data_IF_203795877070
#
_entry.id   IF_203795877070
#
_cell.length_a   1.000
_cell.length_b   1.000
_cell.length_c   1.000
_cell.angle_alpha   90.00
_cell.angle_beta   90.00
_cell.angle_gamma   90.00
#
_symmetry.space_group_name_H-M   'P 1'
#
loop_
_entity.id
_entity.type
_entity.pdbx_description
1 polymer ?
#
# COMPACT_ATOMS: atom_id res chain seq x y z
N UNK A 1 -8.85 0.44 11.11
CA UNK A 1 -8.20 0.53 9.78
C UNK A 1 -8.39 -0.98 9.12
N UNK A 2 -8.25 -1.22 8.21
CA UNK A 2 -8.50 -2.22 7.17
C UNK A 2 -7.90 -3.02 7.29
N UNK A 3 -8.14 -4.44 7.17
CA UNK A 3 -7.11 -5.49 7.17
C UNK A 3 -6.01 -5.36 6.46
N UNK A 4 -6.40 -4.95 5.27
CA UNK A 4 -5.76 -4.81 4.09
C UNK A 4 -4.26 -3.18 4.69
N UNK A 5 -5.41 -2.53 4.95
CA UNK A 5 -3.86 -1.20 6.18
C UNK A 5 -2.97 -2.24 7.05
N UNK A 6 -3.24 -3.20 7.69
CA UNK A 6 -2.83 -3.67 8.52
C UNK A 6 -1.38 -4.34 7.89
N UNK A 7 -1.86 -4.87 7.18
CA UNK A 7 -1.04 -6.19 6.81
C UNK A 7 0.20 -5.83 5.67
N UNK A 8 -0.28 -4.55 4.85
CA UNK A 8 0.43 -2.88 3.77
C UNK A 8 1.41 -2.93 5.03
N UNK A 9 0.70 -2.03 6.13
CA UNK A 9 1.82 -1.58 7.06
C UNK A 9 2.70 -2.36 7.96
N UNK A 10 2.76 -3.50 7.60
CA UNK A 10 3.34 -4.56 8.65
C UNK A 10 4.52 -5.21 7.38
N UNK A 11 3.86 -4.91 6.11
CA UNK A 11 5.39 -5.35 5.24
C UNK A 11 5.95 -4.50 4.65
N UNK A 12 5.57 -3.10 4.54
CA UNK A 12 6.31 -2.25 4.37
C UNK A 12 7.21 -1.40 5.96
N UNK A 13 7.24 -2.01 7.01
CA UNK A 13 7.75 -1.53 8.00
C UNK A 13 9.41 -2.27 8.25
N UNK A 14 9.43 -3.69 7.18
CA UNK A 14 10.11 -3.92 7.12
C UNK A 14 11.90 -3.64 6.76
N UNK A 15 12.67 -3.35 6.98
CA UNK A 15 13.73 -2.16 6.57
C UNK A 15 14.39 -2.89 5.24
N UNK A 16 14.33 -3.77 4.75
CA UNK A 16 14.43 -4.57 3.53
C UNK A 16 13.61 -3.78 2.09
N UNK A 17 12.24 -4.22 3.09
CA UNK A 17 11.45 -3.63 1.75
C UNK A 17 11.28 -1.97 1.72
N UNK A 18 11.52 -1.59 2.72
CA UNK A 18 11.55 0.41 2.84
C UNK A 18 12.63 0.30 2.13
N UNK A 19 14.07 0.27 2.17
CA UNK A 19 15.19 0.76 1.83
C UNK A 19 15.06 0.44 0.23
N UNK A 20 13.77 -0.87 -0.07
CA UNK A 20 14.25 -0.65 -1.57
C UNK A 20 13.44 0.28 -2.28
N UNK A 21 12.10 0.30 -1.84
CA UNK A 21 11.28 1.14 -2.07
C UNK A 21 12.15 2.89 -2.31
N UNK A 22 12.57 3.07 -1.55
CA UNK A 22 13.06 4.32 -1.50
C UNK A 22 14.88 4.24 -2.39
N UNK A 23 15.32 3.33 -2.41
CA UNK A 23 16.28 3.06 -3.70
C UNK A 23 15.83 2.55 -4.92
N UNK A 24 14.53 2.11 -5.29
CA UNK A 24 14.04 2.91 -6.06
C UNK A 24 13.63 3.77 -7.18
N UNK A 25 12.69 4.95 -5.47
CA UNK A 25 12.64 5.89 -6.14
C UNK A 25 13.92 7.28 -6.48
N UNK A 26 14.46 6.80 -5.37
CA UNK A 26 15.89 8.26 -5.22
C UNK A 26 17.10 7.59 -6.11
N UNK A 27 17.37 6.30 -6.22
CA UNK A 27 18.29 6.08 -6.64
C UNK A 27 18.52 5.05 -7.69
N UNK A 28 17.21 4.96 -8.54
CA UNK A 28 16.49 4.20 -9.89
C UNK A 28 17.13 2.93 -9.41
N UNK A 29 16.90 2.22 -8.35
CA UNK A 29 17.35 0.59 -8.14
C UNK A 29 18.75 0.54 -7.24
N UNK A 30 19.55 1.20 -7.21
CA UNK A 30 20.94 1.25 -6.65
C UNK A 30 20.43 1.10 -4.96
N UNK A 31 21.65 0.21 -4.83
CA UNK A 31 21.42 -0.27 -3.25
C UNK A 31 22.06 0.64 -2.79
N UNK A 32 21.74 2.32 -1.92
CA UNK A 32 22.31 3.03 -1.89
C UNK A 32 22.17 2.98 -0.08
N UNK A 33 20.72 3.42 0.06
CA UNK A 33 20.04 2.69 1.81
C UNK A 33 20.35 1.63 1.35
N UNK A 34 21.44 0.92 3.18
CA UNK A 34 21.31 0.11 3.54
C UNK A 34 19.92 -0.25 4.68
N UNK A 35 19.13 -1.42 4.60
CA UNK A 35 18.73 -1.60 5.48
C UNK A 35 19.08 -1.80 7.06
N UNK A 36 20.20 -1.55 7.64
CA UNK A 36 20.86 -2.16 8.67
C UNK A 36 21.17 -0.53 9.39
N UNK A 37 21.20 0.54 8.26
CA UNK A 37 21.17 1.63 8.92
C UNK A 37 19.91 2.69 9.43
N UNK A 38 18.76 2.08 9.06
CA UNK A 38 17.87 2.23 8.85
C UNK A 38 16.79 2.56 10.24
N UNK A 39 16.63 3.53 11.16
CA UNK A 39 16.02 3.70 12.48
C UNK A 39 14.64 4.00 12.36
N UNK A 40 13.48 3.19 12.90
CA UNK A 40 12.49 3.55 13.29
C UNK A 40 12.37 4.96 14.12
N UNK A 41 11.38 5.82 13.68
CA UNK A 41 11.32 6.77 14.48
C UNK A 41 9.81 6.87 15.09
N UNK A 42 9.56 7.65 16.18
CA UNK A 42 8.16 7.75 16.58
C UNK A 42 6.97 8.69 15.78
N UNK A 43 6.23 8.48 15.36
CA UNK A 43 5.41 9.07 14.36
C UNK A 43 4.31 10.01 15.75
N UNK A 44 4.09 9.59 16.55
CA UNK A 44 3.22 10.12 17.54
C UNK A 44 3.88 11.61 18.19
N UNK A 45 5.48 12.00 18.24
CA UNK A 45 5.82 13.27 18.81
C UNK A 45 5.50 14.52 18.04
N UNK A 46 5.00 14.24 16.54
CA UNK A 46 4.52 15.11 15.63
C UNK A 46 2.69 15.86 16.50
N UNK A 47 2.17 14.66 16.66
CA UNK A 47 0.76 15.63 17.41
C UNK A 47 0.83 16.55 18.52
N UNK A 48 2.08 16.62 19.21
CA UNK A 48 1.97 17.70 20.37
C UNK A 48 2.31 18.83 20.01
N UNK A 49 2.57 19.09 18.82
CA UNK A 49 3.03 20.72 18.77
C UNK A 49 1.86 20.84 18.23
N UNK A 50 0.95 20.64 17.85
CA UNK A 50 -0.31 20.74 16.72
C UNK A 50 -0.89 21.02 17.82
N UNK A 51 -1.27 20.48 19.40
CA UNK A 51 -2.37 20.31 20.65
C UNK A 51 -2.07 21.47 21.48
N UNK A 52 -1.02 22.14 20.96
CA UNK A 52 -0.69 23.46 21.87
C UNK A 52 -1.06 24.98 22.12
N UNK A 53 -2.31 24.75 21.20
CA UNK A 53 -2.97 26.13 20.71
C UNK A 53 -4.05 26.14 21.98
N UNK A 54 -3.72 26.99 22.98
CA UNK A 54 -5.18 27.08 23.58
C UNK A 54 -6.36 26.72 22.85
N UNK A 55 -7.55 26.50 23.29
CA UNK A 55 -8.74 26.34 23.51
C UNK A 55 -9.60 25.57 22.50
N UNK A 56 -10.22 24.43 22.69
CA UNK A 56 -11.52 23.94 22.44
C UNK A 56 -11.28 22.37 21.83
N UNK A 57 -12.06 21.98 22.87
CA UNK A 57 -12.45 20.30 22.51
C UNK A 57 -12.17 19.34 21.23
N UNK A 58 -11.27 18.73 21.05
CA UNK A 58 -10.63 17.02 21.16
C UNK A 58 -11.78 17.18 19.67
N UNK A 59 -11.20 17.83 18.37
CA UNK A 59 -10.87 16.92 17.09
C UNK A 59 -9.65 16.72 17.06
N UNK A 60 -8.59 15.91 18.11
CA UNK A 60 -7.37 15.87 17.78
C UNK A 60 -7.21 15.46 15.85
N UNK A 61 -6.65 16.24 15.04
CA UNK A 61 -6.17 15.58 14.08
C UNK A 61 -5.35 14.38 13.95
N UNK A 62 -5.60 13.50 14.23
CA UNK A 62 -4.51 12.01 14.83
C UNK A 62 -4.47 11.76 13.55
N UNK A 63 -3.69 12.43 12.33
CA UNK A 63 -3.54 11.62 11.18
C UNK A 63 -1.92 11.59 11.29
N UNK A 64 -1.15 10.32 11.56
CA UNK A 64 -0.12 10.21 11.63
C UNK A 64 0.65 9.44 10.19
N UNK A 65 1.73 10.03 10.03
CA UNK A 65 2.48 9.19 9.04
C UNK A 65 2.41 7.74 9.63
N UNK A 66 2.33 6.61 7.87
CA UNK A 66 1.97 5.72 8.27
C UNK A 66 3.67 4.74 8.64
N UNK A 67 4.84 5.28 8.09
CA UNK A 67 5.52 5.11 8.47
C UNK A 67 7.07 6.14 8.59
N UNK A 68 7.65 6.17 9.33
CA UNK A 68 8.88 7.07 9.40
C UNK A 68 10.39 6.42 9.79
N UNK A 69 11.47 6.42 9.37
CA UNK A 69 12.29 5.75 9.22
C UNK A 69 13.64 7.34 9.27
N UNK A 70 14.59 7.38 10.03
CA UNK A 70 16.12 7.85 9.82
C UNK A 70 16.74 6.87 8.85
N UNK A 71 17.33 7.50 7.63
CA UNK A 71 18.07 6.65 7.11
C UNK A 71 19.44 8.01 6.91
N UNK A 72 20.96 6.85 7.16
CA UNK A 72 22.56 7.57 7.15
C UNK A 72 22.61 6.84 5.63
N UNK A 73 23.22 7.82 4.83
CA UNK A 73 23.57 7.34 3.48
C UNK A 73 25.28 8.26 3.75
N UNK A 74 26.21 7.09 3.65
CA UNK A 74 27.38 7.21 3.76
C UNK A 74 27.97 7.11 2.53
N UNK A 75 28.39 8.61 1.57
CA UNK A 75 28.79 9.00 0.77
C UNK A 75 30.58 9.13 1.13
N UNK A 76 31.78 8.59 0.65
CA UNK A 76 33.08 8.31 1.43
C UNK A 76 33.37 8.34 2.98
N UNK A 77 33.77 9.51 3.37
CA UNK A 77 33.59 10.05 4.92
C UNK A 77 32.71 10.98 5.36
N UNK A 78 31.66 10.89 4.83
CA UNK A 78 30.35 11.83 5.36
C UNK A 78 29.26 11.18 5.71
N UNK A 79 28.65 11.13 6.39
CA UNK A 79 27.24 10.85 6.52
C UNK A 79 26.38 11.72 6.78
N UNK A 80 25.13 10.99 5.48
CA UNK A 80 24.32 12.57 5.08
C UNK A 80 23.20 11.67 6.06
N UNK A 81 22.27 12.35 6.60
CA UNK A 81 21.03 12.49 6.99
C UNK A 81 19.56 12.51 6.77
N UNK A 82 19.00 11.76 6.35
CA UNK A 82 17.52 11.24 5.72
C UNK A 82 16.34 11.15 6.67
N UNK A 83 15.65 12.38 6.53
CA UNK A 83 14.34 10.99 7.30
C UNK A 83 12.96 10.80 6.09
N UNK A 84 13.22 9.83 6.10
CA UNK A 84 12.16 8.82 4.98
C UNK A 84 10.89 8.61 5.51
N UNK A 85 9.84 9.12 4.75
CA UNK A 85 8.33 8.46 5.35
C UNK A 85 7.40 7.98 4.41
N UNK A 86 6.92 6.80 4.48
CA UNK A 86 5.65 6.07 3.35
C UNK A 86 4.18 6.31 3.77
N UNK A 87 3.32 6.68 3.06
CA UNK A 87 2.04 6.53 2.98
C UNK A 87 1.50 5.36 2.31
N UNK A 88 1.37 4.91 3.14
CA UNK A 88 0.33 3.18 2.20
C UNK A 88 -1.02 3.21 2.39
N UNK A 89 -1.33 3.43 0.84
CA UNK A 89 -2.84 3.98 0.52
C UNK A 89 -3.28 2.57 -0.37
N UNK A 90 -4.35 2.18 -0.19
CA UNK A 90 -5.10 0.90 -0.43
C UNK A 90 -6.22 1.52 -1.05
N UNK A 91 -6.96 3.33 -0.72
CA UNK A 91 -7.92 3.56 -1.55
C UNK A 91 -6.97 4.85 -2.06
N UNK A 92 -7.74 5.71 -2.33
CA UNK A 92 -6.98 7.16 -2.98
C UNK A 92 -7.16 8.44 -2.29
N UNK A 93 -6.50 9.03 -1.69
CA UNK A 93 -6.82 10.16 -1.01
C UNK A 93 -6.65 11.40 -1.98
N UNK A 94 -7.73 11.70 -2.33
CA UNK A 94 -7.63 13.00 -2.95
C UNK A 94 -7.32 14.34 -2.55
N UNK A 95 -6.80 14.41 -1.33
CA UNK A 95 -5.88 15.61 -1.03
C UNK A 95 -4.47 15.17 -0.67
N UNK A 96 -4.05 14.11 -1.25
CA UNK A 96 -2.65 13.59 -1.00
C UNK A 96 -1.60 14.47 -0.54
N UNK A 97 -1.45 15.84 -1.48
CA UNK A 97 -0.25 16.86 -1.61
C UNK A 97 -0.67 17.30 -0.42
N UNK A 98 -2.03 17.86 -0.19
CA UNK A 98 -2.17 18.66 0.92
C UNK A 98 -1.70 18.09 2.79
N UNK A 99 -2.01 16.77 2.94
CA UNK A 99 -1.38 15.51 3.60
C UNK A 99 -0.18 15.46 3.82
N UNK A 100 0.55 15.27 2.68
CA UNK A 100 1.98 14.98 2.75
C UNK A 100 3.19 16.60 2.90
N UNK A 101 2.41 17.04 2.55
CA UNK A 101 3.27 18.40 2.86
C UNK A 101 2.75 19.34 4.38
N UNK A 102 2.00 19.10 4.59
CA UNK A 102 1.59 18.76 6.22
C UNK A 102 2.77 17.92 7.10
N UNK A 103 2.67 16.92 6.57
CA UNK A 103 3.80 15.89 7.76
C UNK A 103 5.04 15.96 7.40
N UNK A 104 5.53 16.90 6.44
CA UNK A 104 6.79 17.15 5.68
C UNK A 104 7.30 18.85 6.46
N UNK A 105 6.34 19.49 6.72
CA UNK A 105 6.42 20.71 7.20
C UNK A 105 6.68 20.52 8.83
N UNK A 106 5.65 19.74 9.40
CA UNK A 106 5.84 19.16 10.66
C UNK A 106 7.33 18.71 11.25
N UNK A 107 7.86 17.52 10.22
CA UNK A 107 9.47 17.36 10.74
C UNK A 107 10.43 18.42 10.22
N UNK A 108 10.08 19.46 9.81
CA UNK A 108 11.01 20.90 9.39
C UNK A 108 10.78 21.72 10.85
N UNK A 109 9.93 21.86 11.02
CA UNK A 109 9.50 22.31 12.44
C UNK A 109 9.93 21.65 13.63
N UNK A 110 9.66 20.25 13.56
CA UNK A 110 10.24 19.88 14.59
C UNK A 110 12.03 20.24 15.07
N UNK A 111 12.73 20.03 13.86
CA UNK A 111 13.79 20.02 13.68
C UNK A 111 14.38 21.61 13.98
N UNK A 112 14.11 22.55 13.53
CA UNK A 112 13.92 23.67 13.76
C UNK A 112 14.02 24.20 15.59
N UNK A 113 12.71 23.32 15.73
CA UNK A 113 12.68 23.69 17.33
C UNK A 113 13.94 22.71 18.16
N UNK A 114 13.98 21.69 17.90
CA UNK A 114 15.44 21.04 18.48
C UNK A 114 16.59 21.67 18.33
N UNK A 115 16.92 22.22 17.12
CA UNK A 115 18.30 23.49 16.82
C UNK A 115 18.19 23.89 17.58
N UNK A 116 17.10 25.07 17.68
CA UNK A 116 17.15 26.36 18.46
C UNK A 116 17.37 25.72 19.93
N UNK A 117 16.59 24.68 20.54
CA UNK A 117 16.70 23.93 22.10
C UNK A 117 18.31 23.75 21.83
N UNK A 118 18.92 23.22 21.23
CA UNK A 118 20.45 22.67 21.25
C UNK A 118 21.09 23.87 21.26
N UNK A 119 21.23 24.69 20.45
CA UNK A 119 21.46 26.10 20.35
C UNK A 119 21.56 26.75 21.75
N UNK A 120 20.46 26.70 22.94
CA UNK A 120 20.38 27.70 23.89
C UNK A 120 21.36 26.97 24.74
N UNK A 121 21.22 25.66 24.82
CA UNK A 121 22.28 24.90 26.02
C UNK A 121 23.55 25.00 25.37
N UNK A 122 24.40 25.33 24.06
CA UNK A 122 25.26 25.03 24.11
C UNK A 122 26.36 26.44 24.18
N UNK A 123 24.95 28.09 24.44
CA UNK A 123 25.26 29.22 25.41
C UNK A 123 26.51 29.59 23.84
N UNK A 124 26.48 29.36 22.68
CA UNK A 124 27.37 30.39 22.41
C UNK A 124 26.83 31.70 21.88
N UNK A 125 27.63 32.91 21.59
CA UNK A 125 27.25 34.15 21.57
C UNK A 125 26.69 34.10 20.02
N UNK A 126 25.39 34.22 20.26
CA UNK A 126 24.94 34.44 18.68
C UNK A 126 24.89 36.06 18.40
N UNK A 127 24.35 36.49 17.17
CA UNK A 127 24.15 37.66 16.89
C UNK A 127 22.76 37.89 17.07
N UNK A 128 22.29 38.95 17.32
CA UNK A 128 20.67 39.37 17.38
C UNK A 128 19.41 38.58 16.70
N UNK A 129 20.37 38.50 15.29
CA UNK A 129 19.05 37.82 14.58
C UNK A 129 19.02 36.49 15.28
N UNK A 130 20.04 35.66 15.19
CA UNK A 130 20.24 34.27 15.55
C UNK A 130 19.46 34.19 16.96
N UNK A 131 19.92 34.56 18.00
CA UNK A 131 19.34 34.93 19.02
C UNK A 131 17.86 35.14 19.27
N UNK A 132 17.43 35.80 18.21
CA UNK A 132 15.44 36.15 18.41
C UNK A 132 14.45 34.91 17.49
N UNK A 133 15.51 34.11 16.44
CA UNK A 133 14.84 32.99 15.95
C UNK A 133 15.61 31.72 16.39
N UNK A 134 16.15 31.79 17.45
CA UNK A 134 16.94 30.63 17.47
C UNK A 134 17.88 29.66 16.78
N UNK A 135 17.49 30.12 15.32
CA UNK A 135 18.49 29.32 14.19
C UNK A 135 19.40 30.19 13.77
N UNK A 136 20.63 29.55 13.77
CA UNK A 136 21.73 30.36 13.85
C UNK A 136 22.12 30.01 11.76
N UNK A 137 22.99 30.82 11.38
CA UNK A 137 23.22 30.78 9.83
C UNK A 137 23.67 29.27 9.05
N UNK A 138 24.83 28.75 10.56
CA UNK A 138 25.32 28.01 9.79
C UNK A 138 24.33 26.70 10.28
N UNK A 139 23.10 26.27 10.95
CA UNK A 139 21.93 25.60 11.34
C UNK A 139 21.70 24.75 9.75
N UNK A 140 21.40 23.46 9.51
CA UNK A 140 20.85 23.06 8.18
C UNK A 140 20.11 21.68 8.83
N UNK A 141 18.93 21.54 8.27
CA UNK A 141 17.79 20.84 8.30
C UNK A 141 18.19 20.01 7.50
N UNK A 142 17.29 18.58 8.10
CA UNK A 142 17.69 17.34 7.20
C UNK A 142 16.72 16.89 6.22
N UNK A 143 17.20 16.70 4.88
CA UNK A 143 15.69 16.50 4.01
C UNK A 143 14.48 15.53 4.49
N UNK A 144 13.36 15.72 4.29
CA UNK A 144 12.48 15.29 4.61
C UNK A 144 11.82 14.48 3.32
N UNK A 145 11.66 13.13 2.73
CA UNK A 145 11.24 12.66 1.56
C UNK A 145 10.08 11.82 2.23
N UNK A 146 8.62 11.66 1.69
CA UNK A 146 7.51 10.94 1.69
C UNK A 146 7.22 10.56 0.19
N UNK A 147 7.03 9.10 0.59
CA UNK A 147 6.74 7.90 -0.68
C UNK A 147 5.51 7.74 -0.36
N UNK A 148 4.50 8.04 -1.45
CA UNK A 148 3.20 7.49 -1.27
C UNK A 148 3.07 6.18 -2.31
N UNK A 149 2.87 5.08 -1.57
CA UNK A 149 3.01 3.83 -2.50
C UNK A 149 1.68 3.42 -2.35
N UNK A 150 1.09 3.52 -3.17
CA UNK A 150 -0.50 3.08 -4.17
C UNK A 150 -0.70 1.25 -3.83
N UNK A 151 -1.45 1.18 -3.12
CA UNK A 151 -1.55 -0.70 -3.03
C UNK A 151 -2.94 -1.25 -3.38
N UNK A 152 -4.02 -0.55 -4.52
CA UNK A 152 -5.14 -0.37 -4.98
C UNK A 152 -4.78 -0.97 -6.53
N UNK A 153 -5.78 -1.92 -6.83
CA UNK A 153 -5.69 -2.44 -7.81
C UNK A 153 -6.19 -1.93 -9.05
N UNK A 154 -6.46 -0.43 -9.03
CA UNK A 154 -6.79 0.88 -9.81
C UNK A 154 -6.25 1.71 -9.90
N UNK A 155 -5.70 2.19 -11.21
CA UNK A 155 -4.81 3.82 -10.96
C UNK A 155 -4.92 4.46 -10.17
N UNK A 156 -3.84 4.93 -10.21
CA UNK A 156 -4.20 6.57 -9.11
C UNK A 156 -4.62 7.66 -9.96
N UNK A 157 -6.05 7.75 -10.10
CA UNK A 157 -6.61 9.37 -10.64
C UNK A 157 -6.60 10.86 -9.64
N UNK A 158 -5.65 10.38 -8.57
CA UNK A 158 -6.06 12.01 -7.49
C UNK A 158 -4.79 12.46 -8.16
N UNK A 159 -4.82 14.16 -7.41
CA UNK A 159 -3.98 14.83 -7.76
C UNK A 159 -2.43 14.46 -7.41
N UNK A 160 -1.28 14.56 -8.21
CA UNK A 160 -0.01 14.40 -7.42
C UNK A 160 0.62 15.84 -7.29
N UNK A 161 -0.07 17.02 -7.36
CA UNK A 161 0.83 18.18 -6.77
C UNK A 161 -0.15 19.10 -6.56
N UNK A 162 0.30 19.96 -5.51
CA UNK A 162 -1.02 20.89 -5.14
C UNK A 162 -1.51 22.00 -6.29
N UNK A 163 -0.50 22.51 -6.85
CA UNK A 163 -0.99 22.92 -8.36
C UNK A 163 -2.55 22.40 -9.06
N UNK A 164 -2.05 20.54 -9.17
CA UNK A 164 -3.57 20.25 -9.99
C UNK A 164 -4.67 20.25 -8.98
N UNK A 165 -4.52 21.06 -7.66
CA UNK A 165 -5.78 20.82 -6.59
C UNK A 165 -6.72 22.08 -6.51
N UNK A 166 -5.67 23.02 -7.43
CA UNK A 166 -6.25 24.58 -7.42
C UNK A 166 -6.69 24.95 -8.62
N UNK A 167 -7.74 25.64 -8.46
CA UNK A 167 -8.49 26.71 -9.08
C UNK A 167 -7.99 28.15 -9.18
N UNK A 168 -6.95 28.48 -10.85
CA UNK A 168 -6.46 29.51 -10.25
C UNK A 168 -7.03 30.71 -11.52
N UNK A 169 -7.62 31.84 -10.86
CA UNK A 169 -8.22 33.07 -11.12
C UNK A 169 -7.86 33.32 -12.74
N UNK A 170 -6.23 33.68 -12.28
CA UNK A 170 -5.35 34.03 -13.32
C UNK A 170 -4.23 33.10 -13.22
N UNK A 171 -3.81 32.79 -14.20
CA UNK A 171 -2.48 31.87 -14.03
C UNK A 171 -1.42 32.50 -14.37
N UNK A 172 -1.15 33.90 -14.15
CA UNK A 172 0.12 34.31 -13.51
C UNK A 172 0.19 34.23 -11.87
N UNK A 173 -0.98 33.87 -11.10
CA UNK A 173 -0.92 33.89 -9.75
C UNK A 173 -0.13 32.08 -9.63
N UNK A 174 -0.70 31.49 -10.52
CA UNK A 174 0.89 30.38 -10.15
C UNK A 174 2.07 30.17 -9.51
N UNK A 175 3.12 31.36 -10.33
CA UNK A 175 3.81 31.43 -10.30
C UNK A 175 4.34 32.29 -8.89
N UNK A 176 3.50 32.15 -7.94
CA UNK A 176 3.39 33.05 -6.60
C UNK A 176 3.09 31.74 -5.53
N UNK A 177 2.65 30.63 -6.05
CA UNK A 177 2.06 29.64 -5.16
C UNK A 177 3.49 28.65 -5.39
N UNK A 178 3.52 27.92 -4.62
CA UNK A 178 4.54 27.29 -4.57
C UNK A 178 3.82 25.64 -4.91
N UNK A 179 4.25 25.01 -5.44
CA UNK A 179 3.44 23.87 -5.82
C UNK A 179 4.23 22.43 -4.90
N UNK A 180 3.23 22.01 -4.39
CA UNK A 180 4.07 20.63 -3.38
C UNK A 180 3.99 19.00 -4.55
N UNK A 181 4.70 18.75 -4.50
CA UNK A 181 4.80 17.23 -5.30
C UNK A 181 4.76 16.25 -4.71
N UNK A 182 3.80 15.36 -4.39
CA UNK A 182 4.02 13.98 -4.10
C UNK A 182 4.69 12.93 -4.91
N UNK A 183 5.55 12.21 -4.15
CA UNK A 183 6.17 10.88 -4.51
C UNK A 183 5.61 9.65 -4.84
N UNK A 184 5.10 9.25 -5.94
CA UNK A 184 4.19 8.35 -6.10
C UNK A 184 4.38 6.92 -6.71
N UNK A 185 4.58 5.74 -5.74
CA UNK A 185 4.30 4.52 -6.73
C UNK A 185 3.21 3.80 -6.79
N UNK A 186 2.37 4.15 -8.01
CA UNK A 186 1.26 3.44 -8.31
C UNK A 186 1.96 2.59 -9.41
N UNK A 187 1.52 0.83 -9.08
CA UNK A 187 1.69 -0.03 -9.52
C UNK A 187 1.20 -0.32 -11.17
N UNK A 188 0.16 0.34 -11.08
CA UNK A 188 -0.82 0.41 -12.66
C UNK A 188 -0.02 0.84 -13.71
N UNK A 189 0.73 1.91 -13.13
CA UNK A 189 1.96 2.95 -14.11
C UNK A 189 3.02 2.24 -14.33
N UNK A 190 3.78 1.46 -13.33
CA UNK A 190 5.22 1.28 -14.01
C UNK A 190 5.19 0.24 -14.94
N UNK A 191 6.55 0.38 -15.41
CA UNK A 191 6.38 -0.46 -16.63
C UNK A 191 7.29 -1.69 -16.50
N UNK A 192 7.10 -2.68 -16.89
CA UNK A 192 7.57 -4.17 -16.81
C UNK A 192 9.13 -4.18 -16.17
N UNK A 193 10.19 -3.17 -16.78
CA UNK A 193 11.16 -2.68 -16.88
C UNK A 193 12.01 -2.43 -15.42
N UNK A 194 10.64 -1.14 -14.93
CA UNK A 194 10.46 -1.05 -13.79
C UNK A 194 10.80 -1.83 -12.41
N UNK A 195 9.81 -2.53 -12.62
CA UNK A 195 9.61 -3.63 -11.60
C UNK A 195 11.08 -4.56 -11.16
N UNK A 196 11.24 -4.47 -12.16
CA UNK A 196 13.27 -5.25 -12.18
C UNK A 196 14.09 -4.47 -11.59
N UNK A 197 13.84 -3.39 -10.94
CA UNK A 197 14.30 -2.38 -10.33
C UNK A 197 14.30 -2.67 -9.00
N UNK A 198 13.22 -3.36 -8.15
CA UNK A 198 13.08 -3.53 -7.00
C UNK A 198 13.45 -5.24 -7.06
N UNK A 199 14.95 -4.92 -5.66
CA UNK A 199 15.55 -6.25 -5.20
C UNK A 199 14.96 -7.33 -4.18
N UNK A 200 13.81 -6.77 -3.48
CA UNK A 200 12.59 -7.89 -2.19
C UNK A 200 11.79 -8.15 -3.11
N UNK A 201 11.11 -8.59 -2.55
CA UNK A 201 9.49 -9.07 -2.60
C UNK A 201 8.36 -7.82 -2.46
N UNK A 202 9.02 -6.65 -2.75
CA UNK A 202 8.19 -5.53 -3.42
C UNK A 202 7.68 -5.91 -4.84
N UNK A 203 8.78 -6.14 -5.47
CA UNK A 203 8.78 -6.48 -6.73
C UNK A 203 7.49 -7.25 -7.44
N UNK A 204 7.10 -8.44 -6.58
CA UNK A 204 6.28 -9.23 -6.81
C UNK A 204 5.04 -8.68 -6.18
N UNK A 205 4.74 -8.19 -4.83
CA UNK A 205 3.59 -7.29 -4.48
C UNK A 205 3.22 -6.51 -5.52
N UNK A 206 3.96 -5.65 -5.97
CA UNK A 206 3.80 -4.21 -6.63
C UNK A 206 3.32 -5.29 -8.09
N UNK A 207 3.91 -6.22 -8.04
CA UNK A 207 3.68 -6.79 -10.12
C UNK A 207 2.00 -7.66 -9.77
N UNK A 208 1.85 -8.66 -8.92
CA UNK A 208 1.02 -9.07 -8.29
C UNK A 208 -0.60 -8.13 -8.60
N UNK A 209 -0.43 -6.75 -8.15
CA UNK A 209 -1.23 -6.02 -7.76
C UNK A 209 -1.33 -4.83 -9.34
N UNK A 210 -0.45 -4.76 -10.02
CA UNK A 210 -0.47 -4.40 -11.35
C UNK A 210 -1.14 -5.26 -12.31
N UNK A 211 -1.01 -6.60 -12.34
CA UNK A 211 -1.92 -7.42 -12.62
C UNK A 211 -3.27 -8.10 -12.07
N UNK A 212 -3.47 -7.99 -10.69
CA UNK A 212 -4.52 -8.10 -10.22
C UNK A 212 -5.79 -8.01 -11.02
N UNK A 213 -6.21 -7.28 -11.86
CA UNK A 213 -7.76 -7.52 -12.68
C UNK A 213 -7.89 -8.46 -13.81
N UNK A 214 -6.46 -8.53 -14.44
CA UNK A 214 -5.98 -9.80 -15.73
C UNK A 214 -5.91 -10.56 -15.21
N UNK A 215 -6.78 -11.83 -15.02
CA UNK A 215 -6.16 -12.82 -14.27
C UNK A 215 -5.40 -13.79 -15.45
N UNK A 216 -5.52 -13.68 -16.31
CA UNK A 216 -4.51 -14.14 -17.78
C UNK A 216 -3.03 -13.77 -17.10
N UNK A 217 -2.85 -12.56 -17.21
CA UNK A 217 -1.40 -12.02 -17.36
C UNK A 217 -1.18 -11.77 -15.49
N UNK A 218 -2.05 -12.08 -14.61
CA UNK A 218 -1.19 -12.30 -13.03
C UNK A 218 -0.97 -13.67 -13.02
N UNK A 219 -1.68 -14.85 -13.47
CA UNK A 219 -1.24 -15.96 -14.01
C UNK A 219 -0.11 -16.54 -14.51
N UNK A 220 0.12 -15.46 -15.03
CA UNK A 220 0.97 -15.85 -16.51
C UNK A 220 2.36 -14.93 -15.73
N UNK A 221 1.82 -13.81 -15.17
CA UNK A 221 3.45 -13.29 -13.99
C UNK A 221 3.92 -14.27 -12.93
N UNK A 222 2.88 -14.86 -11.90
CA UNK A 222 3.36 -16.19 -10.89
C UNK A 222 3.65 -16.85 -11.68
N UNK A 223 3.38 -17.60 -12.98
CA UNK A 223 4.30 -18.59 -12.82
C UNK A 223 5.14 -18.69 -13.67
N UNK A 224 5.58 -17.97 -14.54
CA UNK A 224 6.90 -17.46 -15.48
C UNK A 224 8.25 -16.77 -14.02
N UNK A 225 7.83 -16.35 -12.78
CA UNK A 225 8.23 -15.30 -12.03
C UNK A 225 8.82 -17.00 -11.24
N UNK A 226 10.40 -16.74 -11.16
CA UNK A 226 11.12 -18.02 -10.21
C UNK A 226 11.52 -17.18 -9.06
N UNK A 227 10.84 -16.10 -8.89
CA UNK A 227 11.16 -15.26 -7.47
C UNK A 227 9.88 -15.48 -6.71
N UNK A 228 8.77 -16.26 -6.97
CA UNK A 228 7.37 -16.34 -6.38
C UNK A 228 7.81 -17.32 -5.06
N UNK A 229 9.03 -17.58 -4.43
CA UNK A 229 8.53 -18.05 -3.09
C UNK A 229 8.86 -16.69 -2.21
N UNK A 230 7.82 -16.69 -1.66
CA UNK A 230 7.92 -14.96 -0.81
C UNK A 230 7.59 -15.37 0.57
N UNK A 231 7.94 -14.38 1.45
CA UNK A 231 8.06 -14.11 2.67
C UNK A 231 6.54 -13.90 3.53
N UNK A 232 5.94 -14.58 4.38
CA UNK A 232 4.74 -14.61 4.97
C UNK A 232 4.20 -13.12 4.81
N UNK A 233 4.94 -11.97 5.18
CA UNK A 233 4.13 -10.43 4.98
C UNK A 233 3.58 -10.52 3.67
N UNK A 234 4.49 -10.34 2.47
CA UNK A 234 4.61 -10.37 1.18
C UNK A 234 3.32 -10.95 0.98
N UNK A 235 3.42 -12.33 0.67
CA UNK A 235 2.08 -13.23 0.79
C UNK A 235 0.81 -12.67 1.08
N UNK A 236 0.87 -12.33 2.33
CA UNK A 236 -0.37 -11.94 3.08
C UNK A 236 -1.24 -10.54 2.37
N UNK A 237 -0.29 -9.74 1.91
CA UNK A 237 -0.49 -8.18 1.27
C UNK A 237 -0.98 -8.81 0.00
N UNK A 238 -0.40 -9.67 -0.97
CA UNK A 238 -0.99 -9.96 -2.20
C UNK A 238 -2.30 -10.42 -1.92
N UNK A 239 -2.59 -11.59 -0.98
CA UNK A 239 -3.70 -12.66 -0.52
C UNK A 239 -4.75 -11.50 -0.14
N UNK A 240 -4.72 -10.14 0.39
CA UNK A 240 -5.52 -9.02 0.98
C UNK A 240 -6.18 -8.17 -0.31
N UNK A 241 -5.07 -7.83 -1.15
CA UNK A 241 -5.59 -6.77 -2.02
C UNK A 241 -5.67 -7.92 -3.38
N UNK A 242 -5.46 -8.94 -3.64
CA UNK A 242 -5.85 -9.92 -5.17
C UNK A 242 -7.11 -10.82 -4.79
N UNK A 243 -7.64 -10.78 -3.65
CA UNK A 243 -8.78 -11.89 -2.70
C UNK A 243 -8.32 -13.47 -3.36
N UNK A 244 -7.29 -13.37 -3.68
CA UNK A 244 -6.49 -14.88 -3.61
C UNK A 244 -6.71 -15.58 -2.45
N UNK A 245 -7.20 -16.59 -2.27
CA UNK A 245 -7.15 -17.28 -0.91
C UNK A 245 -5.91 -18.31 -0.68
N UNK A 246 -5.34 -17.60 0.09
CA UNK A 246 -3.90 -18.49 0.25
C UNK A 246 -4.14 -19.29 1.95
N UNK A 247 -3.74 -21.05 2.65
CA UNK A 247 -4.07 -20.79 3.51
C UNK A 247 -2.56 -20.63 3.68
N UNK A 248 -2.45 -19.73 4.76
CA UNK A 248 -1.20 -18.96 5.35
C UNK A 248 -1.76 -19.27 6.78
N UNK A 249 -0.72 -20.62 7.17
CA UNK A 249 -0.40 -21.00 8.05
C UNK A 249 0.43 -20.26 9.15
N UNK A 250 0.12 -19.91 10.65
CA UNK A 250 0.62 -18.93 11.17
C UNK A 250 2.36 -19.68 11.95
N UNK A 251 2.98 -20.89 11.07
CA UNK A 251 4.08 -21.50 11.12
C UNK A 251 4.66 -21.63 10.17
N UNK A 252 4.70 -20.67 8.58
CA UNK A 252 4.96 -20.72 7.70
C UNK A 252 5.87 -19.81 7.09
N UNK A 253 7.12 -19.41 7.63
CA UNK A 253 8.18 -18.30 7.09
C UNK A 253 7.57 -18.06 5.61
N UNK A 254 7.72 -18.83 4.50
CA UNK A 254 7.90 -18.50 3.05
C UNK A 254 6.63 -19.59 2.65
N UNK A 255 6.35 -18.98 1.48
CA UNK A 255 4.94 -19.43 1.00
C UNK A 255 5.92 -19.14 -0.87
N UNK A 256 5.31 -20.48 -1.36
CA UNK A 256 5.40 -20.58 -2.55
C UNK A 256 4.19 -20.51 -3.37
N UNK A 257 4.10 -19.07 -4.09
CA UNK A 257 2.67 -18.75 -4.60
C UNK A 257 2.39 -19.58 -5.62
N UNK A 258 3.27 -20.37 -6.22
CA UNK A 258 3.19 -20.79 -7.78
C UNK A 258 1.82 -21.89 -7.05
N UNK A 259 2.75 -23.07 -6.41
CA UNK A 259 1.82 -23.77 -5.93
C UNK A 259 0.27 -23.57 -5.54
N UNK A 260 0.36 -22.04 -4.67
CA UNK A 260 -1.09 -21.96 -4.08
C UNK A 260 -1.86 -21.36 -4.91
N UNK A 261 -1.49 -21.09 -5.84
CA UNK A 261 -2.16 -21.01 -6.68
C UNK A 261 -2.76 -21.31 -7.49
N UNK A 262 -2.00 -22.48 -8.37
CA UNK A 262 -2.61 -23.95 -8.82
C UNK A 262 -3.16 -24.90 -8.08
N UNK A 263 -3.27 -25.23 -6.62
CA UNK A 263 -4.09 -25.69 -5.56
C UNK A 263 -5.58 -24.86 -5.75
N UNK A 264 -5.44 -23.57 -5.90
CA UNK A 264 -6.78 -22.84 -5.93
C UNK A 264 -7.48 -22.73 -7.13
N UNK A 265 -6.84 -23.11 -7.93
CA UNK A 265 -7.18 -22.95 -9.77
C UNK A 265 -7.66 -24.72 -9.93
N UNK A 266 -7.32 -25.51 -8.96
CA UNK A 266 -7.72 -27.03 -9.06
C UNK A 266 -9.31 -27.04 -8.41
N UNK A 267 -9.36 -26.54 -7.12
CA UNK A 267 -10.36 -26.28 -6.27
C UNK A 267 -11.68 -25.58 -7.09
N UNK A 268 -11.14 -24.54 -7.42
CA UNK A 268 -11.99 -23.60 -8.42
C UNK A 268 -12.70 -24.50 -9.48
N UNK A 269 -11.86 -25.34 -10.13
CA UNK A 269 -12.16 -26.31 -11.09
C UNK A 269 -12.62 -27.31 -10.64
N UNK A 270 -12.92 -28.31 -9.50
CA UNK A 270 -13.70 -29.09 -8.98
C UNK A 270 -14.87 -28.66 -8.45
N UNK A 271 -14.94 -27.19 -7.81
CA UNK A 271 -16.02 -26.70 -7.51
C UNK A 271 -16.87 -26.44 -8.95
N UNK A 272 -16.79 -25.93 -10.18
CA UNK A 272 -17.39 -25.75 -10.90
C UNK A 272 -17.68 -26.49 -11.58
N UNK A 273 -16.64 -28.07 -11.68
CA UNK A 273 -17.65 -29.45 -12.21
C UNK A 273 -18.23 -29.91 -11.83
N UNK A 274 -18.73 -29.50 -10.31
CA UNK A 274 -19.69 -30.35 -9.00
C UNK A 274 -20.96 -29.09 -9.54
N UNK A 275 -20.99 -27.96 -9.79
CA UNK A 275 -21.47 -27.12 -10.13
C UNK A 275 -22.71 -27.57 -10.98
N UNK A 276 -21.67 -27.48 -12.62
CA UNK A 276 -22.21 -27.74 -13.29
C UNK A 276 -22.96 -28.88 -13.53
N UNK A 277 -22.52 -30.29 -13.14
CA UNK A 277 -23.04 -31.48 -12.89
C UNK A 277 -24.42 -31.20 -12.26
N UNK A 278 -24.49 -30.53 -11.18
CA UNK A 278 -25.67 -30.56 -10.53
C UNK A 278 -26.82 -29.35 -11.17
N UNK A 279 -26.32 -28.40 -11.87
CA UNK A 279 -27.22 -27.76 -12.96
C UNK A 279 -27.94 -28.24 -13.91
N UNK A 280 -26.81 -29.43 -14.79
CA UNK A 280 -27.20 -30.20 -15.39
C UNK A 280 -28.09 -31.50 -15.54
N UNK A 281 -27.82 -31.65 -14.23
CA UNK A 281 -29.16 -32.86 -13.33
C UNK A 281 -30.23 -32.13 -13.44
N UNK A 282 -30.41 -31.02 -12.47
CA UNK A 282 -31.53 -30.70 -12.70
C UNK A 282 -32.16 -29.85 -14.03
N UNK A 283 -31.40 -29.27 -14.82
CA UNK A 283 -31.76 -28.67 -16.12
C UNK A 283 -32.46 -30.20 -16.56
N UNK A 284 -31.67 -31.33 -16.93
CA UNK A 284 -32.14 -32.73 -17.34
C UNK A 284 -34.03 -33.27 -16.81
N UNK A 285 -33.57 -33.44 -15.53
CA UNK A 285 -35.11 -33.21 -14.54
C UNK A 285 -36.18 -32.95 -14.70
N UNK A 286 -35.66 -31.31 -14.52
CA UNK A 286 -36.65 -30.39 -14.95
C UNK A 286 -37.40 -30.78 -16.16
N UNK A 287 -36.68 -30.88 -17.26
CA UNK A 287 -37.12 -31.40 -18.82
C UNK A 287 -38.13 -32.34 -18.46
N UNK A 288 -37.94 -33.28 -17.90
CA UNK A 288 -38.47 -34.70 -18.04
C UNK A 288 -39.80 -34.17 -17.11
N UNK A 289 -39.93 -33.72 -15.91
CA UNK A 289 -41.38 -33.59 -15.09
C UNK A 289 -42.26 -32.51 -16.27
N UNK A 290 -41.26 -31.70 -16.94
CA UNK A 290 -42.16 -30.82 -17.90
C UNK A 290 -42.86 -31.70 -19.10
N UNK A 291 -42.33 -32.48 -19.60
CA UNK A 291 -42.41 -33.60 -20.43
C UNK A 291 -43.99 -34.32 -19.79
N UNK A 292 -43.72 -34.38 -18.52
CA UNK A 292 -45.07 -35.64 -17.88
C UNK A 292 -44.34 -36.69 -17.70
N UNK A 293 -42.97 -36.99 -18.11
CA UNK A 293 -42.54 -38.38 -17.94
C UNK A 293 -41.98 -38.57 -16.38
N UNK A 294 -41.73 -37.97 -15.72
CA UNK A 294 -41.34 -37.96 -14.00
C UNK A 294 -42.14 -37.60 -13.13
N UNK A 295 -42.88 -37.79 -12.23
CA UNK A 295 -43.02 -36.89 -11.03
C UNK A 295 -41.87 -35.93 -10.54
N UNK A 296 -42.71 -34.85 -9.89
CA UNK A 296 -41.96 -33.83 -8.89
C UNK A 296 -41.16 -34.70 -7.86
N UNK A 297 -41.67 -35.64 -7.22
CA UNK A 297 -41.14 -36.16 -6.15
C UNK A 297 -40.36 -37.42 -6.78
N UNK A 298 -40.21 -38.15 -7.79
CA UNK A 298 -38.96 -38.75 -7.90
C UNK A 298 -38.04 -38.11 -8.97
N UNK A 299 -37.80 -36.65 -9.14
CA UNK A 299 -36.86 -35.71 -9.96
C UNK A 299 -36.39 -35.61 -8.59
N UNK A 300 -37.33 -33.97 -7.61
CA UNK A 300 -36.57 -34.55 -6.69
C UNK A 300 -35.47 -35.50 -6.16
N UNK A 301 -36.19 -36.43 -5.98
CA UNK A 301 -34.96 -38.12 -5.13
C UNK A 301 -34.21 -38.23 -5.81
N UNK A 302 -34.19 -37.86 -7.59
CA UNK A 302 -32.91 -38.36 -8.41
C UNK A 302 -32.10 -37.57 -8.04
N UNK A 303 -32.40 -35.89 -7.49
CA UNK A 303 -31.20 -34.61 -7.58
C UNK A 303 -30.89 -34.51 -6.09
N UNK A 304 -31.50 -35.62 -5.22
CA UNK A 304 -31.15 -36.30 -3.96
C UNK A 304 -31.48 -34.25 -3.26
N UNK A 305 -32.78 -34.00 -3.41
CA UNK A 305 -32.93 -32.61 -2.83
C UNK A 305 -34.53 -32.75 -2.18
N UNK A 306 -35.20 -32.22 -1.35
CA UNK A 306 -36.88 -32.11 -1.02
C UNK A 306 -37.20 -31.31 -2.25
N UNK A 307 -38.89 -32.17 -2.54
CA UNK A 307 -39.49 -31.92 -3.54
C UNK A 307 -39.81 -30.20 -3.63
N UNK A 308 -39.64 -29.31 -2.06
CA UNK A 308 -40.11 -27.97 -1.96
C UNK A 308 -38.84 -27.36 -2.66
N UNK A 309 -37.30 -28.02 -2.60
CA UNK A 309 -36.14 -27.35 -3.47
C UNK A 309 -36.46 -27.45 -4.27
N UNK A 310 -36.98 -28.77 -5.15
CA UNK A 310 -36.42 -29.17 -6.71
C UNK A 310 -37.77 -28.40 -7.27
N UNK A 311 -38.72 -27.72 -6.32
CA UNK A 311 -39.86 -26.95 -7.10
C UNK A 311 -39.40 -25.40 -7.75
N UNK A 312 -38.37 -24.79 -6.59
CA UNK A 312 -37.71 -23.51 -6.18
C UNK A 312 -36.73 -23.80 -7.31
N UNK A 313 -35.75 -24.83 -7.26
CA UNK A 313 -34.85 -24.86 -8.51
C UNK A 313 -35.91 -24.86 -10.39
N UNK A 314 -36.70 -25.58 -10.25
CA UNK A 314 -37.17 -25.59 -11.48
C UNK A 314 -37.63 -24.23 -12.17
N UNK A 315 -38.27 -23.49 -11.16
CA UNK A 315 -38.71 -22.15 -11.45
C UNK A 315 -37.47 -21.12 -11.93
N UNK A 316 -36.54 -21.58 -11.62
CA UNK A 316 -35.82 -20.89 -11.90
C UNK A 316 -34.70 -20.86 -13.57
N UNK A 317 -34.74 -21.88 -14.00
CA UNK A 317 -34.98 -22.73 -14.76
C UNK A 317 -35.56 -22.24 -16.11
#
# INVERSE_FOLDING_TARGET
MSKKDTVTKAFMRENTVFADAFNYLIFNGKKVIQPERLQELDTTELVQLIAKGKNNKNESVQKYRDILKAAVIMEDENADYLLLGIENQTEIHYAMPVRNMIYDALQYGNQVAAIAAQNVKEKKAPTRAEFLSGFYKADKLRPVITLVLHFGADPWDGATSLHEMMDFPLEEMRTFIQDYKIHLIDPAALEPDELEKFSTSLREVLGCIKYSKDKEKLSSFIRNNTRMMLEINAARVIQAITNITLDLSEEVEEVVMCKAIDDMMQDSREEGKAEGRTEGILFALTGLVRDGVLSIKDAAFRANMTESAFEAAMKKI
#
